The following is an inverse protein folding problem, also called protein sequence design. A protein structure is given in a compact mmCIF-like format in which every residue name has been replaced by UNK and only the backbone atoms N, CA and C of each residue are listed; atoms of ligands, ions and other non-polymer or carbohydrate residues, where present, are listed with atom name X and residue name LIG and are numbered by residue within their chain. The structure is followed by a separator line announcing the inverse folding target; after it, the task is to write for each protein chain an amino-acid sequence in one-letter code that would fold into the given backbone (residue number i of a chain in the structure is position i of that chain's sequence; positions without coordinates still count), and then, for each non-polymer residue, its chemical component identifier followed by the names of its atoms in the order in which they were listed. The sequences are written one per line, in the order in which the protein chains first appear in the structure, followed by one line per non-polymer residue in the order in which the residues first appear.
data_IF_980414117859
#
_entry.id   IF_980414117859
#
_cell.length_a   1.000
_cell.length_b   1.000
_cell.length_c   1.000
_cell.angle_alpha   90.00
_cell.angle_beta   90.00
_cell.angle_gamma   90.00
#
_symmetry.space_group_name_H-M   'P 1'
#
loop_
_entity.id
_entity.type
_entity.pdbx_description
1 polymer ?
#
# COMPACT_ATOMS: atom_id res chain seq x y z
N UNK A 1 48.66 -20.26 -44.06
CA UNK A 1 48.25 -20.50 -42.62
C UNK A 1 47.01 -21.94 -42.80
N UNK A 2 47.32 -23.13 -42.36
CA UNK A 2 46.82 -24.18 -42.58
C UNK A 2 46.04 -23.79 -40.85
N UNK A 3 44.70 -23.03 -41.47
CA UNK A 3 43.50 -23.59 -40.19
C UNK A 3 43.50 -24.71 -39.41
N UNK A 4 44.17 -24.72 -38.52
CA UNK A 4 43.35 -26.12 -37.88
C UNK A 4 42.37 -26.36 -37.33
N UNK A 5 41.32 -27.66 -38.09
CA UNK A 5 40.37 -28.08 -37.69
C UNK A 5 40.57 -28.58 -36.80
N UNK A 6 39.48 -27.88 -35.57
CA UNK A 6 39.56 -28.80 -34.18
C UNK A 6 38.69 -29.50 -34.38
N UNK A 7 38.70 -30.70 -33.66
CA UNK A 7 37.76 -32.27 -33.68
C UNK A 7 36.50 -31.68 -32.85
N UNK A 8 35.41 -31.95 -33.27
CA UNK A 8 33.79 -32.02 -33.04
C UNK A 8 33.32 -32.69 -31.60
N UNK A 9 33.65 -31.83 -30.70
CA UNK A 9 33.27 -32.38 -29.05
C UNK A 9 32.11 -33.18 -29.14
N UNK A 10 32.24 -34.52 -28.67
CA UNK A 10 31.50 -35.29 -28.59
C UNK A 10 29.96 -35.12 -28.34
N UNK A 11 28.19 -35.13 -28.56
CA UNK A 11 27.17 -34.92 -28.49
C UNK A 11 27.06 -35.33 -27.11
N UNK A 12 27.41 -36.51 -26.56
CA UNK A 12 27.33 -37.08 -25.28
C UNK A 12 28.28 -36.36 -24.10
N UNK A 13 29.25 -35.32 -24.78
CA UNK A 13 30.32 -34.73 -23.52
C UNK A 13 29.16 -33.24 -23.24
N UNK A 14 29.16 -32.57 -24.65
CA UNK A 14 27.94 -31.80 -24.53
C UNK A 14 26.37 -31.66 -23.93
N UNK A 15 25.63 -32.45 -24.22
CA UNK A 15 24.76 -33.56 -23.20
C UNK A 15 24.87 -32.92 -21.84
N UNK A 16 26.21 -33.93 -21.21
CA UNK A 16 26.58 -33.90 -19.80
C UNK A 16 27.13 -31.98 -19.19
N UNK A 17 27.85 -31.24 -20.42
CA UNK A 17 27.83 -30.11 -19.68
C UNK A 17 26.58 -29.15 -19.60
N UNK A 18 25.54 -29.54 -20.68
CA UNK A 18 24.28 -28.64 -20.50
C UNK A 18 23.58 -29.19 -19.03
N UNK A 19 23.59 -30.51 -19.00
CA UNK A 19 23.07 -30.81 -17.66
C UNK A 19 23.53 -30.27 -16.39
N UNK A 20 24.71 -29.94 -16.48
CA UNK A 20 25.47 -29.98 -15.10
C UNK A 20 25.31 -28.32 -15.08
N UNK A 21 25.31 -27.29 -16.27
CA UNK A 21 25.15 -26.02 -15.73
C UNK A 21 23.74 -25.27 -15.59
N UNK A 22 23.12 -26.38 -16.10
CA UNK A 22 21.39 -26.32 -15.46
C UNK A 22 20.82 -26.87 -13.98
N UNK A 23 21.80 -27.58 -13.92
CA UNK A 23 21.74 -28.41 -12.59
C UNK A 23 22.11 -27.05 -11.71
N UNK A 24 23.35 -26.45 -11.92
CA UNK A 24 24.18 -25.18 -10.90
C UNK A 24 22.98 -24.23 -10.85
N UNK A 25 22.41 -23.67 -12.22
CA UNK A 25 21.50 -22.82 -12.36
C UNK A 25 20.21 -22.88 -10.89
N UNK A 26 19.72 -23.98 -11.20
CA UNK A 26 18.78 -24.66 -10.33
C UNK A 26 19.09 -23.73 -9.07
N UNK A 27 20.67 -24.85 -8.50
CA UNK A 27 20.65 -24.49 -7.26
C UNK A 27 21.27 -23.07 -6.95
N UNK A 28 21.60 -22.22 -7.68
CA UNK A 28 21.69 -20.77 -7.70
C UNK A 28 20.55 -20.15 -7.40
N UNK A 29 19.29 -20.47 -8.12
CA UNK A 29 17.94 -19.57 -8.16
C UNK A 29 17.61 -19.90 -7.07
N UNK A 30 17.35 -21.33 -6.68
CA UNK A 30 17.12 -21.69 -5.13
C UNK A 30 17.54 -21.16 -4.03
N UNK A 31 18.63 -21.15 -4.01
CA UNK A 31 19.81 -20.37 -3.01
C UNK A 31 19.07 -19.02 -3.10
N UNK A 32 19.22 -18.26 -3.94
CA UNK A 32 18.59 -17.07 -4.70
C UNK A 32 17.34 -17.00 -3.57
N UNK A 33 16.19 -17.75 -4.10
CA UNK A 33 14.88 -17.19 -3.35
C UNK A 33 15.08 -17.82 -1.86
N UNK A 34 15.64 -18.59 -1.34
CA UNK A 34 15.73 -18.43 0.05
C UNK A 34 15.89 -17.73 0.80
N UNK A 35 17.18 -17.18 0.11
CA UNK A 35 17.58 -15.48 0.60
C UNK A 35 16.64 -14.96 0.24
N UNK A 36 15.94 -14.33 -0.26
CA UNK A 36 15.08 -13.23 -0.60
C UNK A 36 14.04 -13.70 0.36
N UNK A 37 13.45 -15.23 0.43
CA UNK A 37 12.15 -15.23 1.74
C UNK A 37 12.48 -14.66 2.98
N UNK A 38 14.21 -15.23 3.75
CA UNK A 38 14.23 -14.54 4.67
C UNK A 38 14.54 -13.45 4.87
N UNK A 39 14.71 -12.78 3.81
CA UNK A 39 14.45 -10.98 3.85
C UNK A 39 13.97 -9.95 4.04
N UNK A 40 12.32 -10.74 3.26
CA UNK A 40 10.81 -10.74 3.47
C UNK A 40 10.79 -10.79 4.36
N UNK A 41 11.29 -12.07 4.87
CA UNK A 41 10.41 -12.46 6.56
C UNK A 41 11.09 -11.09 7.67
N UNK A 42 12.13 -11.33 7.76
CA UNK A 42 12.70 -10.05 8.64
C UNK A 42 12.21 -8.64 8.52
N UNK A 43 12.11 -8.51 7.39
CA UNK A 43 11.41 -7.53 7.08
C UNK A 43 10.08 -6.97 7.44
N UNK A 44 9.24 -8.20 7.21
CA UNK A 44 8.02 -8.52 8.16
C UNK A 44 7.72 -8.05 9.60
N UNK A 45 8.72 -8.97 10.06
CA UNK A 45 8.97 -8.66 11.44
C UNK A 45 9.47 -7.50 11.78
N UNK A 46 10.00 -6.75 11.42
CA UNK A 46 10.67 -5.38 11.80
C UNK A 46 9.24 -4.74 11.70
N UNK A 47 8.56 -4.24 10.53
CA UNK A 47 7.37 -3.64 10.68
C UNK A 47 6.68 -4.19 11.70
N UNK A 48 6.00 -5.09 12.00
CA UNK A 48 5.03 -5.64 12.85
C UNK A 48 5.45 -4.92 13.97
N UNK A 49 7.14 -5.21 14.74
CA UNK A 49 7.32 -4.28 15.89
C UNK A 49 7.70 -2.85 15.67
N UNK A 50 7.85 -2.34 15.35
CA UNK A 50 7.56 -0.66 14.75
C UNK A 50 6.02 -0.61 14.89
N UNK A 51 5.03 -0.98 14.08
CA UNK A 51 3.32 -0.79 14.65
C UNK A 51 3.01 -1.15 15.88
N UNK A 52 3.56 -1.95 16.37
CA UNK A 52 3.63 -2.36 18.03
C UNK A 52 4.17 -1.27 18.29
N UNK A 53 5.15 -0.89 18.64
CA UNK A 53 5.98 0.06 19.35
C UNK A 53 5.44 1.72 18.96
N UNK A 54 4.58 1.91 17.81
CA UNK A 54 4.16 3.26 17.75
C UNK A 54 2.96 2.95 18.59
N UNK A 55 1.56 2.33 18.20
CA UNK A 55 0.31 2.26 19.03
C UNK A 55 0.87 1.95 20.75
N UNK A 56 2.05 1.55 21.06
CA UNK A 56 2.21 1.61 22.70
C UNK A 56 2.63 2.89 23.03
N UNK A 57 3.21 3.60 22.41
CA UNK A 57 4.21 4.70 22.89
C UNK A 57 3.15 5.88 22.33
N UNK A 58 2.13 5.78 22.14
CA UNK A 58 1.04 6.84 21.85
C UNK A 58 -0.05 6.64 23.13
N UNK A 59 -0.49 5.19 23.50
CA UNK A 59 -0.84 5.29 24.60
C UNK A 59 -0.41 5.33 26.35
N UNK A 60 1.76 5.09 26.02
CA UNK A 60 1.80 5.50 27.50
C UNK A 60 1.57 6.89 27.47
N UNK A 61 2.09 8.21 26.19
CA UNK A 61 2.32 8.98 26.15
C UNK A 61 0.87 9.72 26.53
N UNK A 62 -0.46 9.54 25.97
CA UNK A 62 -1.59 9.91 26.83
C UNK A 62 -1.72 9.03 27.81
N UNK A 63 -1.01 8.26 29.28
CA UNK A 63 -1.32 7.83 29.93
C UNK A 63 -0.48 8.77 30.70
N UNK A 64 0.42 9.04 30.13
CA UNK A 64 1.93 10.08 31.22
C UNK A 64 1.20 11.60 31.37
N UNK A 65 0.83 12.38 30.53
CA UNK A 65 0.18 12.91 30.40
C UNK A 65 -1.34 13.56 31.13
N UNK A 66 -2.43 12.45 31.06
CA UNK A 66 -3.38 12.46 31.97
C UNK A 66 -2.76 12.09 33.88
N UNK A 67 -1.39 11.64 33.87
CA UNK A 67 -0.90 11.40 35.49
C UNK A 67 -0.43 12.48 35.94
N UNK A 68 0.02 13.26 35.02
CA UNK A 68 0.65 14.85 35.23
C UNK A 68 -0.32 16.02 35.27
N UNK A 69 -1.89 15.78 34.88
CA UNK A 69 -2.93 16.56 35.04
C UNK A 69 -2.53 16.92 33.48
N UNK A 70 -1.68 17.20 32.34
CA UNK A 70 -1.81 17.49 31.25
C UNK A 70 -1.92 17.00 30.06
N UNK A 71 -2.30 17.93 28.97
CA UNK A 71 -3.28 17.15 27.68
C UNK A 71 -2.42 16.79 27.18
N UNK A 72 -2.46 15.43 26.66
CA UNK A 72 -1.84 14.99 25.22
C UNK A 72 -2.36 14.96 23.86
N UNK A 73 -2.20 16.14 22.99
CA UNK A 73 -2.57 15.91 21.56
C UNK A 73 -1.92 15.16 20.88
N UNK A 74 -2.57 14.34 19.82
CA UNK A 74 -1.86 13.54 19.53
C UNK A 74 -1.38 14.38 17.54
N UNK A 75 -0.69 13.27 17.25
CA UNK A 75 -0.24 14.08 15.66
C UNK A 75 -0.52 13.91 14.75
N UNK A 76 -1.16 14.98 14.03
CA UNK A 76 -1.98 15.08 12.85
C UNK A 76 -1.76 13.84 12.06
N UNK A 77 -3.08 13.26 10.91
CA UNK A 77 -2.43 11.83 10.08
C UNK A 77 -1.90 12.54 9.14
N UNK A 78 -1.18 12.06 8.25
CA UNK A 78 -0.37 12.51 7.29
C UNK A 78 -1.31 11.50 6.07
N UNK A 79 -2.13 10.72 6.16
CA UNK A 79 -2.41 9.61 5.00
C UNK A 79 -4.18 9.69 4.79
N UNK A 80 -4.74 9.97 4.07
CA UNK A 80 -6.07 9.70 3.89
C UNK A 80 -6.41 8.72 2.60
N UNK A 81 -7.66 8.03 3.13
CA UNK A 81 -8.28 7.14 1.37
C UNK A 81 -9.63 7.88 1.58
N UNK A 82 -10.11 8.07 0.13
CA UNK A 82 -10.69 8.97 -0.43
C UNK A 82 -11.52 8.22 -1.14
N UNK A 83 -13.07 8.21 -1.36
CA UNK A 83 -13.77 7.41 -1.81
C UNK A 83 -14.49 8.27 -2.53
N UNK A 84 -14.78 8.23 -4.27
CA UNK A 84 -15.82 8.86 -4.48
C UNK A 84 -17.55 8.03 -4.70
N UNK A 85 -18.32 8.65 -4.01
CA UNK A 85 -20.12 8.64 -3.82
C UNK A 85 -20.77 9.48 -4.54
N UNK A 86 -20.18 10.27 -5.46
CA UNK A 86 -21.56 11.06 -6.26
C UNK A 86 -20.68 11.79 -7.37
N UNK A 87 -21.86 11.86 -8.43
CA UNK A 87 -21.63 13.02 -9.81
C UNK A 87 -20.14 12.59 -10.40
N UNK A 88 -20.20 13.27 -11.38
CA UNK A 88 -18.99 13.70 -12.18
C UNK A 88 -18.33 14.95 -12.20
N UNK A 89 -17.15 15.13 -11.46
CA UNK A 89 -16.34 16.27 -11.13
C UNK A 89 -14.81 16.27 -11.92
N UNK A 90 -14.37 17.25 -13.28
CA UNK A 90 -13.35 17.17 -13.40
C UNK A 90 -12.27 17.46 -12.93
N UNK A 91 -12.17 17.50 -11.26
CA UNK A 91 -10.90 17.51 -10.55
C UNK A 91 -10.82 15.75 -9.92
N UNK A 92 -11.97 15.42 -9.70
CA UNK A 92 -12.06 14.11 -9.23
C UNK A 92 -11.01 12.99 -10.38
N UNK A 93 -10.57 13.53 -11.61
CA UNK A 93 -10.16 12.85 -12.07
C UNK A 93 -8.17 13.13 -11.70
N UNK A 94 -7.88 13.83 -11.16
CA UNK A 94 -6.42 14.43 -11.22
C UNK A 94 -6.41 13.34 -9.29
N UNK A 95 -7.42 12.86 -9.01
CA UNK A 95 -7.13 12.28 -7.97
C UNK A 95 -7.39 10.15 -8.68
N UNK A 96 -7.36 10.05 -9.60
CA UNK A 96 -7.89 9.06 -10.31
C UNK A 96 -9.11 8.08 -9.65
N UNK A 97 -10.37 9.16 -9.35
CA UNK A 97 -11.06 8.06 -9.30
C UNK A 97 -12.34 8.83 -10.43
N UNK A 98 -12.42 7.70 -11.57
CA UNK A 98 -12.99 7.63 -12.25
C UNK A 98 -14.55 7.23 -12.45
N UNK A 99 -14.77 6.10 -11.14
CA UNK A 99 -16.19 5.56 -11.36
C UNK A 99 -16.59 5.59 -9.96
N UNK A 100 -18.00 5.37 -9.80
CA UNK A 100 -18.52 5.58 -8.00
C UNK A 100 -17.83 4.36 -7.82
N UNK A 101 -17.54 4.93 -5.98
CA UNK A 101 -17.02 3.33 -5.64
C UNK A 101 -15.59 3.15 -5.81
N UNK A 102 -15.14 3.98 -6.52
CA UNK A 102 -13.35 4.04 -6.68
C UNK A 102 -13.02 4.49 -5.31
N UNK A 103 -11.56 3.95 -4.66
CA UNK A 103 -11.13 4.55 -3.83
C UNK A 103 -9.58 4.69 -4.25
N UNK A 104 -9.00 6.19 -3.70
CA UNK A 104 -7.52 6.01 -3.51
C UNK A 104 -6.88 6.59 -2.64
N UNK A 105 -5.47 6.26 -2.23
CA UNK A 105 -4.62 7.19 -0.95
C UNK A 105 -3.93 8.26 -1.40
N UNK A 106 -3.88 9.12 -0.56
CA UNK A 106 -3.61 10.71 -0.88
C UNK A 106 -2.73 10.97 0.35
N UNK A 107 -1.42 11.25 0.13
CA UNK A 107 -0.51 11.87 1.39
C UNK A 107 -1.99 13.60 1.11
N UNK A 108 -2.05 13.49 2.99
CA UNK A 108 -2.43 15.08 3.40
C UNK A 108 -1.25 15.70 3.71
N UNK A 109 -1.32 16.70 2.83
CA UNK A 109 -0.64 17.92 2.42
C UNK A 109 -1.74 19.11 2.66
N UNK A 110 -0.87 20.65 3.45
CA UNK A 110 -2.08 21.75 3.05
C UNK A 110 -2.88 21.88 1.79
N UNK A 111 -2.10 21.94 0.67
CA UNK A 111 -2.85 21.93 -0.70
C UNK A 111 -3.45 20.85 -0.97
N UNK A 112 -3.28 19.87 -0.42
CA UNK A 112 -4.52 18.29 -0.76
C UNK A 112 -5.77 18.50 0.20
N UNK A 113 -5.43 18.93 1.44
CA UNK A 113 -6.73 19.51 1.94
C UNK A 113 -7.57 19.95 1.31
N UNK A 114 -6.80 21.47 0.92
CA UNK A 114 -7.78 22.15 0.44
C UNK A 114 -8.37 21.80 -0.75
N UNK A 115 -7.73 21.11 -1.93
CA UNK A 115 -8.44 19.98 -2.88
C UNK A 115 -9.78 19.35 -2.45
N UNK A 116 -9.32 18.86 -1.36
CA UNK A 116 -10.61 17.89 -0.57
C UNK A 116 -11.67 18.25 -0.47
N UNK A 117 -11.23 19.42 -0.29
CA UNK A 117 -12.36 20.38 0.98
C UNK A 117 -13.59 20.92 -0.53
N UNK A 118 -12.98 21.43 -1.49
CA UNK A 118 -13.29 21.80 -2.68
C UNK A 118 -14.23 20.24 -3.30
N UNK A 119 -13.68 19.29 -3.61
CA UNK A 119 -14.64 17.95 -4.03
C UNK A 119 -15.31 17.29 -2.69
N UNK A 120 -15.13 17.99 -1.26
CA UNK A 120 -16.15 17.31 -0.40
C UNK A 120 -17.73 16.94 -0.64
N UNK A 121 -18.62 17.34 -1.50
CA UNK A 121 -19.82 16.65 -1.54
C UNK A 121 -19.85 15.58 -2.70
N UNK A 122 -18.92 15.46 -3.68
CA UNK A 122 -18.59 14.34 -4.22
C UNK A 122 -18.22 13.40 -3.95
N UNK A 123 -16.93 13.13 -2.45
CA UNK A 123 -16.09 12.14 -1.99
C UNK A 123 -16.80 12.05 -0.08
N UNK A 124 -15.96 11.33 -0.06
CA UNK A 124 -15.95 10.84 1.48
C UNK A 124 -14.56 10.21 1.64
N UNK A 125 -14.59 11.01 2.75
CA UNK A 125 -12.39 10.57 2.74
C UNK A 125 -11.86 10.31 4.21
N UNK A 126 -11.10 9.85 4.36
CA UNK A 126 -10.01 10.29 5.33
C UNK A 126 -9.68 8.95 6.26
N UNK A 127 -8.64 9.36 7.54
CA UNK A 127 -7.56 8.09 7.68
C UNK A 127 -8.36 6.64 8.14
N UNK A 128 -7.14 6.09 7.42
CA UNK A 128 -7.20 4.52 7.61
C UNK A 128 -6.48 3.70 8.66
N UNK A 129 -7.35 2.97 9.34
CA UNK A 129 -6.12 1.99 10.25
C UNK A 129 -5.45 1.33 9.03
N UNK A 130 -4.44 0.78 9.63
CA UNK A 130 -3.33 -0.15 9.42
C UNK A 130 -4.08 -1.65 8.75
N UNK A 131 -5.11 -1.79 10.19
CA UNK A 131 -5.97 -3.17 9.38
C UNK A 131 -6.64 -2.55 7.67
N UNK A 132 -7.37 -1.56 7.82
CA UNK A 132 -7.96 -1.14 6.33
C UNK A 132 -7.15 -1.14 5.27
N UNK A 133 -5.88 -0.67 5.44
CA UNK A 133 -4.98 -0.65 4.68
C UNK A 133 -4.56 -1.53 4.18
N UNK A 134 -4.23 -2.63 5.15
CA UNK A 134 -3.52 -3.99 4.78
C UNK A 134 -4.38 -4.61 3.88
N UNK A 135 -6.12 -5.31 4.32
CA UNK A 135 -7.34 -6.00 3.39
C UNK A 135 -7.58 -4.98 2.99
N UNK A 136 -7.21 -3.76 2.28
CA UNK A 136 -7.63 -3.22 1.31
C UNK A 136 -6.63 -3.40 -0.42
N UNK A 137 -5.11 -3.88 0.39
CA UNK A 137 -4.01 -4.09 -0.54
C UNK A 137 -3.95 -5.18 -1.06
N UNK A 138 -4.42 -6.05 -0.09
CA UNK A 138 -3.88 -7.77 -0.13
C UNK A 138 -5.54 -8.03 -1.05
N UNK A 139 -7.25 -7.72 -0.31
CA UNK A 139 -7.65 -8.29 -1.38
C UNK A 139 -8.21 -7.45 -2.49
N UNK A 140 -7.79 -6.48 -2.54
CA UNK A 140 -8.67 -5.13 -3.91
C UNK A 140 -7.50 -4.58 -4.59
N UNK A 141 -6.04 -5.12 -4.44
CA UNK A 141 -4.44 -4.65 -4.64
C UNK A 141 -4.44 -4.77 -6.10
N UNK A 142 -4.31 -3.92 -7.17
CA UNK A 142 -3.97 -4.05 -8.10
C UNK A 142 -3.10 -3.23 -8.54
N UNK A 143 -1.81 -3.74 -9.43
CA UNK A 143 -0.84 -3.19 -9.45
C UNK A 143 -0.95 -2.50 -11.45
N UNK A 144 -0.50 -1.30 -10.86
CA UNK A 144 -0.26 -0.72 -13.19
C UNK A 144 1.23 -1.36 -13.35
N UNK A 145 0.69 -2.06 -14.19
CA UNK A 145 2.13 -2.73 -14.99
C UNK A 145 1.66 -3.03 -16.23
N UNK A 146 1.93 -1.52 -16.91
CA UNK A 146 1.02 -1.67 -18.74
C UNK A 146 -0.50 -1.63 -18.27
N UNK A 147 -1.01 -2.38 -17.96
CA UNK A 147 -2.47 -3.21 -17.89
C UNK A 147 -2.60 -3.18 -16.34
N UNK A 148 -4.12 -3.33 -15.49
CA UNK A 148 -4.67 -3.61 -14.41
C UNK A 148 -3.99 -4.98 -14.07
N UNK A 149 -3.13 -5.57 -13.16
CA UNK A 149 -2.63 -6.95 -13.00
C UNK A 149 -2.85 -7.10 -11.21
N UNK A 150 -3.48 -8.06 -10.86
CA UNK A 150 -3.76 -8.75 -9.59
C UNK A 150 -2.49 -8.52 -8.65
N UNK A 151 -2.40 -8.46 -7.76
CA UNK A 151 -1.13 -8.32 -6.71
C UNK A 151 -0.96 -9.82 -6.14
N UNK A 152 -0.62 -10.81 -6.67
CA UNK A 152 -0.70 -12.49 -6.36
C UNK A 152 0.32 -12.37 -5.77
N UNK A 153 1.33 -12.05 -6.63
CA UNK A 153 3.62 -12.63 -6.41
C UNK A 153 3.80 -11.00 -5.98
N UNK A 154 4.98 -11.65 -4.98
CA UNK A 154 6.49 -10.07 -5.02
C UNK A 154 6.99 -9.95 -6.05
N UNK A 155 7.25 -10.68 -6.59
CA UNK A 155 7.95 -10.78 -7.83
C UNK A 155 7.34 -9.60 -8.75
N UNK A 156 5.87 -9.08 -9.12
CA UNK A 156 5.47 -8.30 -9.81
C UNK A 156 5.55 -7.19 -8.72
N UNK A 157 5.58 -7.17 -7.89
CA UNK A 157 6.17 -5.53 -7.03
C UNK A 157 7.41 -5.60 -6.96
N UNK A 158 8.48 -6.58 -6.48
CA UNK A 158 9.65 -5.80 -7.21
C UNK A 158 10.09 -5.77 -8.54
N UNK A 159 9.79 -6.32 -9.61
CA UNK A 159 9.79 -5.78 -10.85
C UNK A 159 9.62 -4.28 -11.39
N UNK A 160 8.77 -3.88 -10.68
CA UNK A 160 8.15 -2.48 -10.75
C UNK A 160 8.84 -1.66 -9.66
N UNK A 161 8.97 -1.59 -8.27
CA UNK A 161 9.17 -1.11 -7.11
C UNK A 161 10.44 -1.54 -7.04
N UNK A 162 11.00 -2.38 -7.07
CA UNK A 162 12.69 -2.98 -6.73
C UNK A 162 13.71 -1.65 -6.63
N UNK A 163 13.57 -1.12 -7.44
CA UNK A 163 14.68 0.13 -7.50
C UNK A 163 14.16 1.27 -6.28
N UNK A 164 13.22 1.16 -5.84
CA UNK A 164 13.11 1.86 -4.37
C UNK A 164 12.90 1.52 -3.50
N UNK A 165 13.72 -0.04 -3.48
CA UNK A 165 13.49 -0.79 -2.25
C UNK A 165 12.38 -1.16 -1.52
N UNK A 166 11.72 -1.30 -2.54
CA UNK A 166 9.89 -2.24 -2.02
C UNK A 166 9.85 -3.62 -2.85
N UNK A 167 9.95 -4.30 -2.31
CA UNK A 167 10.10 -5.86 -3.41
C UNK A 167 8.77 -6.95 -2.43
N UNK A 168 8.10 -6.44 -1.53
CA UNK A 168 7.17 -7.15 -1.26
C UNK A 168 5.91 -6.99 -1.32
N UNK A 169 4.55 -7.14 -0.23
CA UNK A 169 3.28 -6.29 -0.23
C UNK A 169 3.56 -5.57 0.87
N UNK A 170 4.20 -6.36 1.97
CA UNK A 170 4.76 -6.05 3.55
C UNK A 170 5.07 -4.56 3.22
N UNK A 171 6.43 -4.17 2.30
CA UNK A 171 7.07 -2.92 2.00
C UNK A 171 6.17 -1.97 1.63
N UNK A 172 5.20 -2.39 0.49
CA UNK A 172 4.32 -1.48 -0.01
C UNK A 172 3.26 -0.67 0.62
N UNK A 173 2.81 -1.90 1.71
CA UNK A 173 1.96 -1.08 2.78
C UNK A 173 2.60 -0.56 3.88
N UNK A 174 3.61 -0.87 3.85
CA UNK A 174 4.30 -0.07 4.84
C UNK A 174 4.08 1.47 4.79
N UNK A 175 5.18 1.69 3.30
CA UNK A 175 5.63 2.92 2.70
C UNK A 175 4.07 3.50 2.48
N UNK A 176 3.05 2.88 2.07
CA UNK A 176 1.25 4.02 2.04
C UNK A 176 1.30 4.22 3.61
N UNK A 177 1.68 3.34 4.55
CA UNK A 177 0.79 3.70 5.71
C UNK A 177 1.54 4.38 6.66
N UNK A 178 2.63 4.18 6.71
CA UNK A 178 3.50 5.47 7.02
C UNK A 178 3.52 6.81 6.37
N UNK A 179 3.34 7.18 5.20
CA UNK A 179 3.78 7.73 4.53
C UNK A 179 5.13 8.23 3.88
N UNK A 180 5.37 7.21 3.79
CA UNK A 180 7.15 6.58 3.23
C UNK A 180 7.92 8.02 2.32
N UNK A 181 9.12 8.06 2.11
CA UNK A 181 9.63 9.07 1.06
C UNK A 181 9.58 8.38 -0.03
N UNK A 182 9.11 7.29 -0.60
CA UNK A 182 8.79 6.84 -1.96
C UNK A 182 6.78 6.70 -2.31
N UNK A 183 6.46 7.24 -1.15
CA UNK A 183 5.02 7.32 -1.03
C UNK A 183 4.59 7.61 -2.84
N UNK A 184 4.82 8.43 -3.38
CA UNK A 184 4.68 8.31 -4.67
C UNK A 184 4.42 7.97 -5.76
N UNK A 185 5.46 7.32 -5.75
CA UNK A 185 5.58 5.78 -6.15
C UNK A 185 4.98 4.70 -6.46
N UNK A 186 4.84 4.21 -4.86
CA UNK A 186 4.03 3.03 -4.33
C UNK A 186 2.59 3.47 -4.26
N UNK A 187 1.92 4.55 -4.80
CA UNK A 187 0.79 5.30 -4.70
C UNK A 187 -0.13 5.36 -6.21
N UNK A 188 1.08 6.01 -6.97
CA UNK A 188 1.22 5.52 -8.25
C UNK A 188 0.88 4.13 -8.93
N UNK A 189 1.56 3.40 -8.39
CA UNK A 189 1.81 2.15 -9.11
C UNK A 189 0.51 1.39 -8.63
N UNK A 190 -0.19 1.38 -7.79
CA UNK A 190 -1.39 1.25 -7.23
C UNK A 190 -2.81 1.44 -8.02
N UNK A 191 -3.40 0.86 -8.48
CA UNK A 191 -4.66 0.90 -9.11
C UNK A 191 -5.74 1.52 -8.68
N UNK A 192 -6.38 2.77 -8.91
CA UNK A 192 -7.89 3.05 -7.72
C UNK A 192 -8.50 1.84 -7.28
N UNK A 193 -9.11 1.85 -6.31
CA UNK A 193 -9.42 0.25 -5.81
C UNK A 193 -11.22 0.19 -5.62
N UNK A 194 -11.33 -0.41 -6.74
CA UNK A 194 -12.86 -0.90 -6.60
C UNK A 194 -13.48 -1.03 -6.21
N UNK A 195 -14.38 -0.51 -4.69
CA UNK A 195 -15.21 -1.20 -4.13
C UNK A 195 -16.55 -1.36 -3.82
N UNK A 196 -16.95 -2.21 -3.46
CA UNK A 196 -18.41 -2.58 -3.25
C UNK A 196 -19.24 -1.11 -2.75
N UNK A 197 -20.48 -1.04 -3.26
CA UNK A 197 -21.70 -0.33 -2.96
C UNK A 197 -21.59 -0.66 -0.94
N UNK A 198 -21.44 0.26 -0.06
CA UNK A 198 -21.76 -0.23 1.16
C UNK A 198 -23.22 -0.46 1.32
N UNK A 199 -23.35 -1.75 2.27
CA UNK A 199 -23.85 -3.08 2.61
C UNK A 199 -25.30 -2.02 3.13
N UNK A 200 -26.08 -1.81 2.66
CA UNK A 200 -27.59 -1.30 3.02
C UNK A 200 -27.84 0.21 2.08
N UNK A 201 -28.90 0.93 2.26
CA UNK A 201 -29.78 2.09 1.75
C UNK A 201 -28.38 2.91 1.94
N UNK A 202 -27.47 3.47 1.21
CA UNK A 202 -27.07 4.93 1.69
C UNK A 202 -28.08 6.08 1.72
N UNK A 203 -28.37 5.76 3.32
CA UNK A 203 -29.29 7.63 3.54
C UNK A 203 -28.86 8.40 2.70
N UNK A 204 -29.89 9.73 2.77
CA UNK A 204 -29.43 10.76 1.75
C UNK A 204 -28.76 11.73 3.49
N UNK A 205 -29.18 10.97 4.45
CA UNK A 205 -28.43 11.06 5.82
C UNK A 205 -27.60 9.85 6.57
N UNK A 206 -26.25 9.29 5.62
CA UNK A 206 -26.09 7.97 5.89
C UNK A 206 -24.97 8.68 7.19
N UNK A 207 -24.99 7.57 8.44
CA UNK A 207 -24.23 7.33 9.12
C UNK A 207 -22.38 7.77 8.69
N UNK A 208 -22.47 7.00 7.92
CA UNK A 208 -20.63 7.06 7.12
C UNK A 208 -20.27 8.64 6.87
N UNK A 209 -21.69 9.52 6.19
CA UNK A 209 -21.65 10.55 6.36
C UNK A 209 -21.44 11.75 7.02
N UNK A 210 -22.44 11.04 8.61
CA UNK A 210 -22.10 11.69 9.68
C UNK A 210 -20.92 11.71 10.09
N UNK A 211 -20.70 10.60 10.47
CA UNK A 211 -19.68 10.56 11.33
C UNK A 211 -18.06 10.89 11.03
N UNK A 212 -18.36 10.81 9.65
CA UNK A 212 -16.92 11.81 9.39
C UNK A 212 -17.23 12.92 9.13
N UNK A 213 -18.62 14.06 9.41
CA UNK A 213 -18.87 15.37 9.45
C UNK A 213 -18.47 16.18 11.21
N UNK A 214 -19.19 15.10 11.74
CA UNK A 214 -19.00 15.57 13.54
C UNK A 214 -17.32 15.21 13.39
N UNK A 215 -16.55 15.04 13.28
CA UNK A 215 -15.14 14.81 13.28
C UNK A 215 -14.18 15.94 13.18
N UNK A 216 -15.49 16.52 12.00
CA UNK A 216 -14.78 18.03 11.56
C UNK A 216 -14.84 19.09 12.73
N UNK A 217 -15.82 19.01 13.74
CA UNK A 217 -16.58 20.52 13.97
C UNK A 217 -16.21 20.32 15.88
N UNK A 218 -16.12 19.17 16.29
CA UNK A 218 -15.11 19.51 17.42
C UNK A 218 -16.73 19.48 18.89
N UNK A 219 -17.85 18.65 18.54
CA UNK A 219 -19.27 17.80 19.41
C UNK A 219 -18.79 16.68 19.95
N UNK A 220 -19.20 16.97 21.10
CA UNK A 220 -19.44 16.34 22.44
C UNK A 220 -19.51 14.53 22.01
N UNK A 221 -19.29 13.53 23.00
CA UNK A 221 -19.08 11.91 22.54
C UNK A 221 -20.20 11.15 22.33
N UNK A 222 -19.60 9.87 21.26
CA UNK A 222 -20.08 9.30 20.62
C UNK A 222 -21.71 8.57 21.02
N UNK A 223 -21.86 8.84 22.64
CA UNK A 223 -23.06 8.12 23.40
C UNK A 223 -24.07 8.84 23.20
N UNK A 224 -24.27 10.11 22.70
CA UNK A 224 -25.53 11.00 22.40
C UNK A 224 -26.10 10.64 21.09
N UNK A 225 -26.22 9.78 20.22
CA UNK A 225 -26.44 10.07 18.88
C UNK A 225 -27.50 8.69 18.62
#
# INVERSE_FOLDING_TARGET
EEKKVVPAVPETLKKKQRNFTELKIKRLRKKFAQNMRKLVYEKAKHYHKEYRQMYRTEIRMARMARKAGNFCVPAEPKLAFVIRTRGINGVLHLLRLCQIFNGTFVKLNKASINMLRIVEPYITWGNPNLKSVNELIYKRGYGKINKQIALTDNVLIALSLGKYGIICMEDLIHDIYTVGKRFKEANNFLWSFKLFSPQGRMKKNHPFCRRWRCWQQGGPDPQDC
#
